data_IF_063401998113
#
_entry.id   IF_063401998113
#
_cell.length_a   1.000
_cell.length_b   1.000
_cell.length_c   1.000
_cell.angle_alpha   90.00
_cell.angle_beta   90.00
_cell.angle_gamma   90.00
#
_symmetry.space_group_name_H-M   'P 1'
#
loop_
_entity.id
_entity.type
_entity.pdbx_description
1 polymer ?
#
# COMPACT_ATOMS: atom_id res chain seq x y z
N UNK A 1 -27.99 6.31 19.97
CA UNK A 1 -26.67 6.20 19.50
C UNK A 1 -25.78 5.05 18.33
N UNK A 2 -26.35 5.14 17.24
CA UNK A 2 -26.01 4.08 16.59
C UNK A 2 -24.95 4.29 16.34
N UNK A 3 -23.89 2.93 17.14
CA UNK A 3 -22.10 3.34 16.71
C UNK A 3 -21.96 2.83 15.54
N UNK A 4 -20.89 3.71 15.07
CA UNK A 4 -20.30 3.64 13.66
C UNK A 4 -20.16 2.05 12.97
N UNK A 5 -20.96 1.56 12.07
CA UNK A 5 -20.63 0.14 11.52
C UNK A 5 -19.24 0.08 11.21
N UNK A 6 -18.52 -0.69 12.31
CA UNK A 6 -17.38 -1.05 12.12
C UNK A 6 -17.30 -2.08 11.06
N UNK A 7 -16.54 -1.63 9.39
CA UNK A 7 -16.04 -2.57 8.97
C UNK A 7 -14.75 -3.14 9.04
N UNK A 8 -14.73 -4.41 9.16
CA UNK A 8 -13.69 -5.53 8.72
C UNK A 8 -12.54 -5.35 7.38
N UNK A 9 -11.68 -5.54 7.71
CA UNK A 9 -10.84 -5.64 6.27
C UNK A 9 -11.27 -6.70 5.60
N UNK A 10 -11.09 -6.46 4.06
CA UNK A 10 -11.78 -7.69 3.12
C UNK A 10 -10.73 -8.15 2.46
N UNK A 11 -9.68 -9.54 2.93
CA UNK A 11 -8.72 -9.54 2.08
C UNK A 11 -9.29 -10.26 1.29
N UNK A 12 -10.36 -11.39 1.29
CA UNK A 12 -10.59 -12.43 0.14
C UNK A 12 -11.19 -12.02 -1.17
N UNK A 13 -11.25 -10.66 -1.59
CA UNK A 13 -11.58 -10.20 -2.95
C UNK A 13 -11.32 -8.78 -2.95
N UNK A 14 -12.39 -8.05 -2.15
CA UNK A 14 -12.87 -6.59 -1.73
C UNK A 14 -11.99 -6.09 -1.24
N UNK A 15 -10.22 -5.59 -0.81
CA UNK A 15 -9.43 -4.85 -0.16
C UNK A 15 -8.50 -4.41 -1.08
N UNK A 16 -7.67 -3.65 -0.33
CA UNK A 16 -6.42 -3.12 -1.05
C UNK A 16 -5.42 -4.01 -1.28
N UNK A 17 -5.26 -5.13 -0.84
CA UNK A 17 -4.61 -6.00 -0.79
C UNK A 17 -5.21 -7.09 -2.27
N UNK A 18 -6.11 -6.86 -2.60
CA UNK A 18 -6.47 -7.77 -3.67
C UNK A 18 -6.18 -7.07 -4.67
N UNK A 19 -6.58 -5.23 -4.72
CA UNK A 19 -6.01 -4.47 -5.25
C UNK A 19 -4.60 -4.58 -6.08
N UNK A 20 -3.78 -5.08 -5.19
CA UNK A 20 -2.63 -5.16 -5.47
C UNK A 20 -2.11 -6.38 -6.13
N UNK A 21 -2.65 -7.18 -5.60
CA UNK A 21 -2.74 -8.43 -6.01
C UNK A 21 -2.79 -8.76 -7.66
N UNK A 22 -4.21 -8.13 -7.76
CA UNK A 22 -4.43 -7.78 -9.40
C UNK A 22 -3.20 -7.29 -10.09
N UNK A 23 -3.06 -5.87 -9.60
CA UNK A 23 -2.01 -5.40 -10.37
C UNK A 23 -0.42 -6.13 -10.23
N UNK A 24 -0.30 -7.19 -9.18
CA UNK A 24 1.16 -8.14 -9.48
C UNK A 24 0.81 -9.13 -10.48
N UNK A 25 -0.73 -9.75 -10.38
CA UNK A 25 -0.87 -10.57 -11.74
C UNK A 25 -0.65 -9.99 -13.14
N UNK A 26 -1.47 -8.95 -13.45
CA UNK A 26 -0.99 -8.27 -14.23
C UNK A 26 0.19 -8.02 -14.93
N UNK A 27 1.62 -8.88 -14.28
CA UNK A 27 2.94 -8.24 -14.72
C UNK A 27 3.68 -9.28 -14.11
N UNK A 28 3.05 -10.12 -14.48
CA UNK A 28 3.62 -11.67 -14.20
C UNK A 28 4.27 -11.97 -12.84
N UNK A 29 3.68 -11.45 -12.02
CA UNK A 29 4.23 -11.06 -10.19
C UNK A 29 3.03 -12.72 -10.27
N UNK A 30 3.19 -12.81 -8.58
CA UNK A 30 3.05 -13.78 -7.83
C UNK A 30 2.23 -13.32 -6.74
N UNK A 31 1.22 -13.45 -6.26
CA UNK A 31 0.69 -12.91 -4.72
C UNK A 31 -0.11 -14.04 -4.06
N UNK A 32 -0.05 -13.91 -2.63
CA UNK A 32 -1.00 -14.98 -1.99
C UNK A 32 -2.29 -14.94 -1.85
N UNK A 33 -2.61 -13.54 -1.86
CA UNK A 33 -3.91 -13.23 -2.12
C UNK A 33 -4.48 -13.52 -3.47
N UNK A 34 -6.28 -13.25 -3.31
CA UNK A 34 -7.13 -13.10 -4.59
C UNK A 34 -7.21 -11.86 -5.20
N UNK A 35 -6.93 -12.05 -6.70
CA UNK A 35 -6.99 -10.31 -7.38
C UNK A 35 -8.37 -9.43 -7.28
N UNK A 36 -8.20 -8.27 -6.86
CA UNK A 36 -10.07 -7.92 -7.03
C UNK A 36 -10.51 -8.15 -8.05
N UNK A 37 -11.49 -8.37 -8.92
CA UNK A 37 -12.35 -8.77 -9.58
C UNK A 37 -12.70 -7.40 -10.92
N UNK A 38 -12.82 -6.32 -9.54
CA UNK A 38 -13.09 -5.28 -10.50
C UNK A 38 -11.52 -4.75 -10.97
N UNK A 39 -10.31 -5.05 -11.57
CA UNK A 39 -9.23 -4.55 -11.39
C UNK A 39 -8.80 -5.11 -12.83
N UNK A 40 -8.59 -4.75 -13.85
CA UNK A 40 -8.95 -5.44 -15.29
C UNK A 40 -10.30 -6.32 -14.86
N UNK A 41 -11.35 -6.35 -15.64
CA UNK A 41 -11.84 -7.61 -15.86
C UNK A 41 -12.02 -7.90 -16.62
N UNK A 42 -12.32 -9.39 -16.83
CA UNK A 42 -12.14 -10.28 -18.31
C UNK A 42 -12.62 -9.59 -19.59
N UNK A 43 -12.28 -10.08 -20.13
CA UNK A 43 -12.57 -9.16 -22.25
C UNK A 43 -12.31 -8.05 -22.02
N UNK A 44 -11.46 -7.27 -21.05
CA UNK A 44 -10.60 -6.39 -21.78
C UNK A 44 -8.98 -6.81 -21.99
N UNK A 45 -8.32 -5.70 -23.23
CA UNK A 45 -7.13 -6.39 -23.25
C UNK A 45 -6.63 -5.68 -22.45
N UNK A 46 -5.24 -6.25 -22.28
CA UNK A 46 -4.47 -6.31 -20.89
C UNK A 46 -3.87 -5.16 -20.75
N UNK A 47 -3.98 -3.83 -19.56
CA UNK A 47 -3.33 -2.81 -20.43
C UNK A 47 -1.77 -2.29 -20.10
N UNK A 48 -1.17 -1.85 -20.33
CA UNK A 48 0.73 -2.05 -20.69
C UNK A 48 0.84 -0.98 -19.94
N UNK A 49 0.27 -0.03 -19.29
CA UNK A 49 1.10 0.74 -18.80
C UNK A 49 -0.41 1.04 -17.76
N UNK A 50 -0.28 0.65 -15.98
CA UNK A 50 -1.09 1.12 -15.01
C UNK A 50 -0.55 2.07 -13.90
N UNK A 51 -1.48 3.59 -13.64
CA UNK A 51 -0.88 3.70 -12.70
C UNK A 51 -2.31 3.79 -11.84
N UNK A 52 -1.62 3.54 -10.16
CA UNK A 52 -2.31 3.51 -8.52
C UNK A 52 -1.97 5.28 -8.74
N UNK A 53 -3.20 5.85 -8.44
CA UNK A 53 -3.04 6.92 -7.56
C UNK A 53 -3.66 6.45 -6.26
N UNK A 54 -2.66 7.15 -5.10
CA UNK A 54 -3.30 7.05 -3.47
C UNK A 54 -3.72 8.28 -2.97
N UNK A 55 -4.97 8.32 -2.64
CA UNK A 55 -5.17 9.67 -2.05
C UNK A 55 -4.95 9.47 -0.77
N UNK A 56 -4.29 10.06 0.64
CA UNK A 56 -4.80 9.89 1.74
C UNK A 56 -5.66 10.95 2.15
N UNK A 57 -6.23 10.18 3.42
CA UNK A 57 -7.90 10.86 4.25
C UNK A 57 -8.59 10.71 3.08
N UNK A 58 -8.44 9.88 1.67
CA UNK A 58 -9.80 10.04 0.80
C UNK A 58 -11.27 8.77 1.47
N UNK A 59 -11.63 8.93 2.22
CA UNK A 59 -12.83 7.50 2.36
C UNK A 59 -13.94 7.46 1.60
N UNK A 60 -14.18 6.10 1.17
CA UNK A 60 -15.80 6.28 0.24
C UNK A 60 -16.88 6.88 0.24
N UNK A 61 -17.02 7.07 1.62
CA UNK A 61 -18.58 7.78 1.91
C UNK A 61 -18.26 9.18 1.82
N UNK A 62 -17.61 9.97 2.11
CA UNK A 62 -16.66 10.99 1.94
C UNK A 62 -16.92 11.07 0.06
N UNK A 63 -16.50 10.62 -0.71
CA UNK A 63 -16.53 10.28 -2.29
C UNK A 63 -17.72 10.55 -2.61
N UNK A 64 -18.74 9.57 -2.17
CA UNK A 64 -20.09 9.39 -2.60
C UNK A 64 -20.81 10.99 -2.67
N UNK A 65 -20.86 11.20 -0.58
CA UNK A 65 -21.08 12.42 -0.89
C UNK A 65 -21.01 13.55 -1.68
N UNK A 66 -19.63 13.82 -2.11
CA UNK A 66 -19.31 15.28 -2.45
C UNK A 66 -18.79 14.89 -4.38
N UNK A 67 -17.97 13.86 -4.49
CA UNK A 67 -17.58 13.37 -5.89
C UNK A 67 -18.51 12.55 -6.81
N UNK A 68 -19.36 12.22 -6.26
CA UNK A 68 -19.99 11.00 -7.35
C UNK A 68 -20.58 11.68 -8.75
N UNK A 69 -20.66 13.13 -8.73
CA UNK A 69 -21.28 13.95 -9.99
C UNK A 69 -19.53 14.26 -10.67
N UNK A 70 -18.56 14.26 -10.18
CA UNK A 70 -17.29 14.64 -10.70
C UNK A 70 -17.32 13.80 -11.80
N UNK A 71 -16.11 14.19 -12.74
CA UNK A 71 -15.68 13.24 -13.61
C UNK A 71 -14.92 11.82 -13.14
N UNK A 72 -14.09 11.56 -12.28
CA UNK A 72 -13.83 10.69 -11.36
C UNK A 72 -15.03 9.08 -10.90
N UNK A 73 -16.18 10.38 -10.61
CA UNK A 73 -17.44 9.59 -10.21
C UNK A 73 -17.90 9.02 -10.97
N UNK A 74 -18.21 9.53 -12.28
CA UNK A 74 -18.51 9.08 -13.46
C UNK A 74 -17.90 7.62 -13.75
N UNK A 75 -16.56 7.37 -13.42
CA UNK A 75 -15.81 6.18 -13.61
C UNK A 75 -15.75 5.62 -12.41
N UNK A 76 -16.71 5.52 -11.38
CA UNK A 76 -16.51 4.69 -9.78
C UNK A 76 -16.67 3.10 -10.43
N UNK A 77 -16.14 2.34 -10.59
CA UNK A 77 -16.32 0.75 -10.47
C UNK A 77 -16.84 0.27 -9.28
N UNK A 78 -16.51 0.67 -7.94
CA UNK A 78 -16.94 0.35 -6.91
C UNK A 78 -16.09 0.94 -5.26
N UNK A 79 -16.52 0.27 -4.11
CA UNK A 79 -15.47 0.67 -3.49
C UNK A 79 -14.82 -0.80 -2.46
N UNK A 80 -13.77 -0.17 -2.30
CA UNK A 80 -12.56 -1.39 -1.14
C UNK A 80 -12.93 -0.99 0.14
N UNK A 81 -12.21 -2.05 0.55
CA UNK A 81 -12.01 -1.98 2.21
C UNK A 81 -10.12 -1.55 2.16
N UNK A 82 -10.27 -0.82 3.42
CA UNK A 82 -8.73 -0.31 3.89
C UNK A 82 -8.23 -1.69 4.58
N UNK A 83 -6.74 -1.84 4.39
CA UNK A 83 -5.99 -2.82 5.63
C UNK A 83 -6.50 -2.39 7.10
N UNK A 84 -6.50 -3.65 8.30
CA UNK A 84 -5.92 -2.93 9.21
C UNK A 84 -5.08 -3.60 9.87
N UNK A 85 -4.37 -2.19 10.60
CA UNK A 85 -5.13 -1.46 10.99
C UNK A 85 -4.86 -0.03 9.87
N UNK A 86 -6.19 0.80 9.84
CA UNK A 86 -6.16 1.47 8.96
C UNK A 86 -5.72 3.01 8.82
N UNK A 87 -4.18 2.54 9.16
CA UNK A 87 -3.13 4.04 9.52
C UNK A 87 -2.44 4.14 7.54
N UNK A 88 -1.77 5.17 7.48
CA UNK A 88 -0.89 5.42 6.66
C UNK A 88 -0.12 4.79 6.07
N UNK A 89 0.48 4.15 7.39
CA UNK A 89 2.15 3.19 7.30
C UNK A 89 1.71 1.76 6.75
N UNK A 90 0.20 1.45 7.26
CA UNK A 90 0.01 0.03 7.26
C UNK A 90 -0.43 -0.14 5.48
N UNK A 91 -1.28 0.49 5.42
CA UNK A 91 -2.02 0.80 4.17
C UNK A 91 -0.70 1.05 2.69
N UNK A 92 0.32 2.04 2.91
CA UNK A 92 1.67 2.02 2.11
C UNK A 92 2.48 0.92 1.74
N UNK A 93 2.73 0.25 3.09
CA UNK A 93 3.05 -1.25 3.38
C UNK A 93 2.82 -1.86 2.15
N UNK A 94 1.49 -1.90 2.42
CA UNK A 94 0.64 -2.69 1.34
C UNK A 94 0.77 -2.79 0.18
N UNK A 95 0.78 -1.18 0.02
CA UNK A 95 1.23 -1.29 -1.97
C UNK A 95 2.33 -0.88 -2.12
N UNK A 96 3.75 -1.17 -1.06
CA UNK A 96 4.92 -1.15 -1.96
C UNK A 96 5.02 -2.56 -1.73
N UNK A 97 4.49 -3.79 -0.82
CA UNK A 97 4.33 -5.15 -0.57
C UNK A 97 3.82 -6.06 -1.36
N UNK A 98 2.65 -5.55 -1.57
CA UNK A 98 1.72 -6.46 -1.84
C UNK A 98 1.01 -7.33 -1.05
N UNK A 99 1.40 -6.83 0.15
CA UNK A 99 0.97 -7.72 1.42
C UNK A 99 0.25 -7.33 2.17
N UNK A 100 -0.58 -7.90 3.41
CA UNK A 100 -1.87 -7.40 3.67
C UNK A 100 0.04 -7.36 5.60
N UNK A 101 -1.01 -6.20 6.34
CA UNK A 101 -0.33 -5.75 7.76
C UNK A 101 0.25 -6.88 8.83
N UNK A 102 -0.56 -8.46 8.32
CA UNK A 102 -0.38 -9.64 9.26
C UNK A 102 1.37 -9.91 8.36
N UNK A 103 1.11 -10.10 7.29
CA UNK A 103 2.60 -9.95 6.50
C UNK A 103 3.72 -9.40 6.53
N UNK A 104 3.50 -7.90 6.73
CA UNK A 104 4.90 -6.89 6.62
C UNK A 104 5.30 -6.18 7.68
N UNK A 105 4.57 -6.48 8.88
CA UNK A 105 4.53 -6.01 10.38
C UNK A 105 4.67 -4.50 10.66
N UNK A 106 4.54 -3.86 9.22
CA UNK A 106 4.77 -2.22 9.54
C UNK A 106 3.40 -1.86 10.03
N UNK A 107 2.82 -1.82 10.79
CA UNK A 107 1.65 -1.26 11.72
C UNK A 107 1.02 0.19 11.73
N UNK A 108 2.22 0.47 11.86
CA UNK A 108 2.40 1.96 12.54
C UNK A 108 2.84 3.27 12.29
N UNK A 109 3.02 4.78 12.19
CA UNK A 109 3.97 5.42 11.86
C UNK A 109 5.28 5.38 13.03
N UNK A 110 5.14 4.98 13.98
CA UNK A 110 6.26 5.03 14.34
C UNK A 110 5.81 2.99 14.97
N UNK A 111 7.49 2.60 14.73
CA UNK A 111 7.43 0.63 15.12
C UNK A 111 8.56 0.47 15.64
N UNK A 112 8.53 -0.30 16.91
CA UNK A 112 9.77 -0.66 17.32
C UNK A 112 10.38 -1.46 17.04
N UNK A 113 11.34 -1.41 16.27
CA UNK A 113 12.34 -2.69 15.77
C UNK A 113 13.39 -3.45 16.52
N UNK A 114 12.98 -4.70 17.24
CA UNK A 114 13.88 -5.73 18.34
C UNK A 114 15.53 -5.42 17.83
N UNK A 115 15.55 -5.96 16.43
CA UNK A 115 16.70 -6.07 16.21
C UNK A 115 17.70 -5.02 16.11
N UNK A 116 17.43 -3.80 16.24
CA UNK A 116 17.86 -2.83 15.60
C UNK A 116 18.00 -2.17 17.36
N UNK A 117 17.17 -2.47 18.03
CA UNK A 117 17.10 -1.67 19.83
C UNK A 117 16.11 -0.61 19.46
N UNK A 118 15.30 -0.25 18.83
CA UNK A 118 15.06 1.53 18.25
C UNK A 118 13.19 1.16 17.73
N UNK A 119 13.43 2.70 18.01
CA UNK A 119 11.87 3.29 17.24
C UNK A 119 12.03 3.38 15.93
N UNK A 120 11.61 3.01 14.28
CA UNK A 120 11.75 3.54 13.64
C UNK A 120 10.41 4.39 12.61
N UNK A 121 10.81 4.90 12.03
CA UNK A 121 9.38 5.79 11.29
C UNK A 121 9.03 4.71 10.10
N UNK A 122 7.94 4.91 10.24
CA UNK A 122 7.68 3.66 8.97
C UNK A 122 6.40 4.22 8.24
N UNK A 123 6.62 4.66 6.93
CA UNK A 123 7.45 4.56 5.99
C UNK A 123 7.77 6.32 6.11
N UNK A 124 9.25 6.69 6.22
CA UNK A 124 9.97 6.24 5.10
C UNK A 124 11.53 5.32 5.29
N UNK A 125 11.30 4.48 6.77
CA UNK A 125 12.19 3.54 7.81
C UNK A 125 12.84 4.70 8.01
N UNK A 126 13.39 5.59 8.62
CA UNK A 126 13.95 6.41 9.49
C UNK A 126 14.25 5.80 10.84
N UNK A 127 15.43 5.92 11.92
CA UNK A 127 15.42 5.98 13.04
C UNK A 127 13.83 7.30 13.50
N UNK A 128 13.65 7.03 14.61
CA UNK A 128 12.83 7.91 15.31
C UNK A 128 13.63 8.80 16.18
N UNK A 129 14.76 9.16 16.34
CA UNK A 129 15.59 9.73 17.40
C UNK A 129 16.04 11.08 16.18
N UNK A 130 16.88 10.52 15.56
CA UNK A 130 17.84 11.69 14.65
C UNK A 130 17.62 11.46 13.11
N UNK A 131 16.26 10.74 12.95
CA UNK A 131 16.02 10.57 11.70
C UNK A 131 16.73 10.09 10.55
N UNK A 132 17.79 9.61 10.91
CA UNK A 132 18.74 9.14 9.90
C UNK A 132 18.09 7.77 9.59
N UNK A 133 19.30 6.99 8.12
CA UNK A 133 18.60 5.74 7.67
C UNK A 133 17.77 4.45 8.61
N UNK A 134 17.03 3.97 9.07
CA UNK A 134 16.91 3.16 9.70
C UNK A 134 18.19 1.55 9.47
N UNK A 135 18.01 1.64 7.76
CA UNK A 135 19.15 0.72 7.53
C UNK A 135 20.27 1.60 7.29
N UNK A 136 21.39 1.06 7.70
CA UNK A 136 22.91 1.52 7.23
C UNK A 136 23.65 0.11 7.03
N UNK A 137 24.72 0.55 6.30
CA UNK A 137 25.67 -0.28 5.77
C UNK A 137 25.30 -1.51 5.19
N UNK A 138 25.77 -2.61 6.09
CA UNK A 138 25.50 -4.41 4.89
C UNK A 138 24.35 -4.91 5.71
N UNK A 139 23.68 -4.52 6.43
CA UNK A 139 22.25 -4.73 6.64
C UNK A 139 20.92 -4.50 5.45
N UNK A 140 20.56 -6.09 4.99
CA UNK A 140 19.77 -6.00 3.48
C UNK A 140 18.27 -5.39 4.06
N UNK A 141 17.62 -4.60 3.82
CA UNK A 141 16.56 -3.86 3.64
C UNK A 141 15.29 -4.77 3.77
N UNK A 142 15.16 -5.94 2.89
CA UNK A 142 14.45 -7.14 2.92
C UNK A 142 15.21 -8.17 3.75
N UNK A 143 16.15 -8.15 4.30
CA UNK A 143 16.57 -9.49 5.23
C UNK A 143 15.46 -8.48 6.86
N UNK A 144 15.67 -7.09 7.14
CA UNK A 144 15.18 -6.52 8.55
C UNK A 144 13.56 -6.65 7.97
N UNK A 145 12.96 -6.11 6.64
CA UNK A 145 11.70 -6.23 6.75
C UNK A 145 10.85 -7.58 6.44
N UNK A 146 11.61 -8.50 5.87
CA UNK A 146 10.91 -10.03 5.84
C UNK A 146 10.23 -10.19 4.62
N UNK A 147 10.17 -9.19 3.75
CA UNK A 147 9.42 -8.91 2.40
C UNK A 147 10.30 -8.39 0.89
N UNK A 148 10.04 -8.98 -0.12
CA UNK A 148 10.16 -8.00 -1.35
C UNK A 148 9.47 -7.29 -1.77
N UNK A 149 9.94 -5.59 -1.95
CA UNK A 149 8.99 -4.41 -2.71
C UNK A 149 8.54 -5.22 -4.34
N UNK A 150 7.24 -4.37 -4.11
CA UNK A 150 6.63 -4.92 -5.33
C UNK A 150 7.09 -4.72 -7.06
N UNK A 151 8.21 -4.06 -7.05
CA UNK A 151 8.85 -3.44 -8.34
C UNK A 151 9.53 -4.92 -8.58
N UNK A 152 10.43 -5.79 -7.75
CA UNK A 152 11.18 -6.82 -7.27
C UNK A 152 10.73 -7.94 -7.61
N UNK A 153 8.99 -7.85 -7.40
CA UNK A 153 8.55 -9.00 -8.40
C UNK A 153 7.08 -9.24 -9.57
N UNK A 154 7.56 -7.80 -10.06
CA UNK A 154 7.16 -7.47 -11.24
C UNK A 154 7.47 -7.87 -12.78
N UNK A 155 7.54 -7.86 -13.65
CA UNK A 155 8.01 -8.26 -15.24
C UNK A 155 7.47 -6.72 -15.43
N UNK A 156 7.52 -5.65 -14.94
CA UNK A 156 7.44 -4.13 -15.74
C UNK A 156 8.38 -3.27 -14.90
N UNK A 157 8.71 -2.16 -15.58
CA UNK A 157 9.31 -1.07 -15.10
C UNK A 157 8.49 -0.40 -13.84
N UNK A 158 8.79 -0.21 -12.42
CA UNK A 158 7.53 0.39 -11.77
C UNK A 158 8.86 1.76 -11.38
N UNK A 159 7.31 2.94 -11.18
CA UNK A 159 8.07 4.26 -10.25
C UNK A 159 7.30 4.72 -9.42
N UNK A 160 7.71 4.70 -8.42
CA UNK A 160 6.93 5.52 -7.42
C UNK A 160 7.23 7.01 -7.33
N UNK A 161 6.15 7.60 -7.35
CA UNK A 161 6.46 9.24 -7.38
C UNK A 161 4.82 10.05 -6.11
N UNK A 162 5.83 10.41 -5.28
CA UNK A 162 5.49 11.05 -3.77
C UNK A 162 5.84 12.34 -3.28
N UNK A 163 5.31 13.08 -2.64
CA UNK A 163 5.31 14.35 -2.88
C UNK A 163 6.47 14.67 -2.12
N UNK A 164 7.44 15.68 -2.12
CA UNK A 164 9.08 15.65 -2.07
C UNK A 164 8.91 16.22 -0.62
N UNK A 165 7.79 16.31 0.05
CA UNK A 165 7.90 16.64 1.68
C UNK A 165 7.79 15.58 2.30
N UNK A 166 7.15 14.02 1.82
CA UNK A 166 7.58 12.71 2.22
C UNK A 166 8.48 12.49 1.90
N UNK A 167 9.45 12.58 0.77
CA UNK A 167 10.75 12.11 0.10
C UNK A 167 12.15 12.81 0.84
N UNK A 168 11.98 13.59 1.33
CA UNK A 168 12.83 14.65 1.16
C UNK A 168 13.56 14.37 2.69
N UNK A 169 13.48 13.41 3.56
CA UNK A 169 14.24 12.63 4.53
C UNK A 169 14.77 11.36 4.71
N UNK A 170 14.70 10.90 2.97
CA UNK A 170 15.10 9.62 2.69
C UNK A 170 15.56 10.07 1.26
N UNK A 171 16.98 10.49 1.17
CA UNK A 171 17.40 10.36 -0.66
C UNK A 171 18.21 8.62 -0.48
N UNK A 172 18.01 8.22 -1.39
CA UNK A 172 18.29 7.11 -2.07
C UNK A 172 17.91 5.29 -1.79
N UNK A 173 17.23 5.34 -3.16
CA UNK A 173 17.19 3.11 -3.06
C UNK A 173 17.78 2.93 -4.23
#
# INVERSE_FOLDING_TARGET
MDLPVTRRPDYSGNGLVNVMSAIENRFDGKNPYAPHPAVFPGGMEAPKNVVLIAIDGLGFNFFHQHLKQSGLGKHLAGSITSVFPSTTAAAMTTIYSGLAPINHGLLAWFTYFKELGTIGIVPPLLVRADKTPLVKGTVDPAALLGFQPLFDKIRAHGYMLSPAEYVKKCTTW
#
